data_IF_395156365750
#
_entry.id   IF_395156365750
#
_cell.length_a   1.000
_cell.length_b   1.000
_cell.length_c   1.000
_cell.angle_alpha   90.00
_cell.angle_beta   90.00
_cell.angle_gamma   90.00
#
_symmetry.space_group_name_H-M   'P 1'
#
loop_
_entity.id
_entity.type
_entity.pdbx_description
1 polymer ?
#
# COMPACT_ATOMS: atom_id res chain seq x y z
N UNK A 1 3.41 0.34 -13.29
CA UNK A 1 2.91 -1.13 -12.83
C UNK A 1 2.58 -1.56 -14.11
N UNK A 2 3.02 -2.53 -14.31
CA UNK A 2 3.57 -3.61 -15.29
C UNK A 2 2.26 -4.81 -15.04
N UNK A 3 0.94 -5.02 -16.12
CA UNK A 3 0.16 -5.89 -15.93
C UNK A 3 0.70 -6.92 -15.57
N UNK A 4 0.17 -7.68 -14.54
CA UNK A 4 0.51 -9.43 -14.14
C UNK A 4 1.29 -9.41 -13.30
N UNK A 5 2.21 -7.93 -12.58
CA UNK A 5 3.36 -8.36 -11.85
C UNK A 5 2.36 -8.84 -10.28
N UNK A 6 3.77 -9.15 -9.68
CA UNK A 6 3.54 -9.48 -8.37
C UNK A 6 2.57 -8.34 -7.77
N UNK A 7 3.11 -7.13 -7.46
CA UNK A 7 2.24 -5.82 -6.87
C UNK A 7 0.96 -5.36 -7.09
N UNK A 8 0.68 -5.75 -8.99
CA UNK A 8 -0.49 -5.66 -9.40
C UNK A 8 -1.69 -6.41 -8.72
N UNK A 9 -1.04 -7.98 -8.86
CA UNK A 9 -1.93 -8.90 -8.05
C UNK A 9 -2.34 -8.33 -6.15
N UNK A 10 -1.31 -8.66 -5.70
CA UNK A 10 -1.29 -7.86 -4.11
C UNK A 10 -2.23 -6.46 -4.09
N UNK A 11 -2.01 -5.55 -5.22
CA UNK A 11 -3.24 -4.21 -5.26
C UNK A 11 -4.40 -4.52 -5.40
N UNK A 12 -4.49 -5.62 -6.25
CA UNK A 12 -5.85 -5.96 -6.36
C UNK A 12 -6.67 -6.68 -5.63
N UNK A 13 -5.77 -7.66 -4.62
CA UNK A 13 -6.19 -8.22 -3.50
C UNK A 13 -6.32 -7.61 -2.59
N UNK A 14 -6.08 -6.24 -2.28
CA UNK A 14 -5.66 -5.26 -1.07
C UNK A 14 -7.26 -4.37 -1.38
N UNK A 15 -6.95 -4.25 -2.42
CA UNK A 15 -8.37 -3.01 -2.80
C UNK A 15 -9.36 -3.22 -3.67
N UNK A 16 -9.68 -4.63 -4.06
CA UNK A 16 -10.46 -5.14 -5.05
C UNK A 16 -10.43 -4.64 -6.14
N UNK A 17 -11.46 -5.23 -6.98
CA UNK A 17 -11.80 -5.23 -8.41
C UNK A 17 -12.21 -4.06 -8.69
N UNK A 18 -12.57 -3.64 -8.01
CA UNK A 18 -13.48 -2.59 -8.03
C UNK A 18 -12.80 -1.06 -8.28
N UNK A 19 -10.62 -1.04 -8.52
CA UNK A 19 -10.22 -0.77 -8.52
C UNK A 19 -10.00 -0.45 -9.94
N UNK A 20 -10.20 -1.86 -10.57
CA UNK A 20 -9.48 -1.82 -12.20
C UNK A 20 -10.79 -1.19 -12.78
N UNK A 21 -9.91 -1.15 -14.14
CA UNK A 21 -10.98 -0.21 -15.25
C UNK A 21 -11.49 -1.37 -15.68
N UNK A 22 -12.40 -1.65 -16.97
CA UNK A 22 -12.58 -2.38 -17.97
C UNK A 22 -11.91 -2.70 -18.92
N UNK A 23 -11.03 -2.37 -18.90
CA UNK A 23 -9.40 -2.73 -19.42
C UNK A 23 -8.39 -3.38 -18.55
N UNK A 24 -9.09 -4.02 -17.44
CA UNK A 24 -8.01 -4.49 -16.38
C UNK A 24 -7.01 -3.23 -15.82
N UNK A 25 -6.89 -2.11 -16.11
CA UNK A 25 -5.70 -1.40 -15.54
C UNK A 25 -6.57 -0.99 -14.35
N UNK A 26 -5.31 -0.51 -13.36
CA UNK A 26 -5.83 0.25 -12.56
C UNK A 26 -6.24 1.61 -12.24
N UNK A 27 -7.57 2.01 -11.83
CA UNK A 27 -8.04 2.84 -12.42
C UNK A 27 -7.39 4.08 -10.67
N UNK A 28 -6.34 4.63 -11.26
CA UNK A 28 -5.59 5.58 -10.36
C UNK A 28 -6.01 6.84 -9.28
N UNK A 29 -7.32 7.46 -10.09
CA UNK A 29 -8.14 8.00 -9.39
C UNK A 29 -9.34 7.35 -8.61
N UNK A 30 -9.56 6.25 -8.70
CA UNK A 30 -10.55 5.39 -7.82
C UNK A 30 -9.99 5.15 -6.34
N UNK A 31 -8.53 4.60 -7.03
CA UNK A 31 -7.18 4.26 -5.79
C UNK A 31 -6.98 5.41 -5.12
N UNK A 32 -6.41 6.21 -5.87
CA UNK A 32 -5.99 7.85 -5.37
C UNK A 32 -7.09 8.58 -3.72
N UNK A 33 -8.45 8.26 -4.52
CA UNK A 33 -8.94 8.74 -3.86
C UNK A 33 -9.31 7.85 -2.33
N UNK A 34 -9.06 6.24 -2.26
CA UNK A 34 -9.31 5.41 -1.57
C UNK A 34 -7.73 5.53 -0.64
N UNK A 35 -6.68 5.92 -0.63
CA UNK A 35 -5.35 6.08 -0.19
C UNK A 35 -5.33 7.42 0.39
N UNK A 36 -5.97 8.41 -0.11
CA UNK A 36 -6.07 9.74 0.16
C UNK A 36 -6.69 9.68 1.33
N UNK A 37 -8.08 9.56 1.31
CA UNK A 37 -8.92 9.23 2.49
C UNK A 37 -8.54 8.32 3.44
N UNK A 38 -8.00 6.90 3.22
CA UNK A 38 -7.61 6.06 4.46
C UNK A 38 -6.28 6.22 4.46
N UNK A 39 -5.38 6.54 6.13
CA UNK A 39 -4.15 6.60 5.85
C UNK A 39 -3.53 4.73 6.15
N UNK A 40 -4.70 3.97 6.72
CA UNK A 40 -4.33 2.46 6.81
C UNK A 40 -3.88 2.27 5.18
N UNK A 41 -4.97 2.09 4.47
CA UNK A 41 -4.70 1.74 2.91
C UNK A 41 -3.88 2.41 2.38
N UNK A 42 -3.05 3.81 2.47
CA UNK A 42 -2.15 4.31 1.48
C UNK A 42 -1.19 3.44 2.20
N UNK A 43 -0.61 3.38 3.36
CA UNK A 43 0.39 2.54 4.10
C UNK A 43 0.41 0.62 3.24
N UNK A 44 -1.11 0.10 3.17
CA UNK A 44 -0.91 -0.67 2.53
C UNK A 44 -0.10 -0.89 1.22
N UNK A 45 -0.86 0.16 0.22
CA UNK A 45 -0.38 0.51 -0.87
C UNK A 45 1.22 0.55 -0.99
N UNK A 46 1.82 1.29 -0.27
CA UNK A 46 3.14 1.72 0.26
C UNK A 46 4.18 0.53 0.73
N UNK A 47 2.90 -0.51 1.30
CA UNK A 47 3.74 -1.55 1.82
C UNK A 47 4.13 -2.85 0.40
N UNK A 48 3.05 -2.91 -0.24
CA UNK A 48 2.87 -3.86 -1.87
C UNK A 48 3.92 -3.22 -2.74
N UNK A 49 4.20 -2.03 -2.61
CA UNK A 49 5.06 -1.05 -3.27
C UNK A 49 6.68 -0.93 -3.27
N UNK A 50 6.82 -0.69 -1.15
CA UNK A 50 8.16 -0.87 -1.53
C UNK A 50 8.39 -1.79 -0.55
N UNK A 51 9.20 -2.78 -0.65
CA UNK A 51 9.48 -4.50 0.09
C UNK A 51 10.90 -3.93 0.91
N UNK A 52 11.34 -2.46 0.02
CA UNK A 52 12.56 -2.50 1.19
C UNK A 52 12.30 -1.28 1.83
N UNK A 53 11.61 -0.35 2.02
CA UNK A 53 11.21 0.90 3.02
C UNK A 53 10.73 0.45 4.26
N UNK A 54 9.76 -0.52 4.24
CA UNK A 54 8.93 -0.94 4.84
C UNK A 54 10.06 -1.62 6.64
N UNK A 55 11.51 -2.17 6.33
CA UNK A 55 12.05 -3.05 7.09
C UNK A 55 13.17 -1.49 7.64
N UNK A 56 12.89 -0.20 7.33
CA UNK A 56 13.56 0.62 7.78
C UNK A 56 12.16 1.48 9.27
N UNK A 57 11.33 1.25 8.01
CA UNK A 57 10.03 2.88 8.78
C UNK A 57 9.50 1.64 9.82
N UNK A 58 9.89 0.06 9.84
CA UNK A 58 9.33 -0.48 11.04
C UNK A 58 9.96 -0.44 11.93
N UNK A 59 11.54 -0.64 12.17
CA UNK A 59 13.10 -0.43 12.54
C UNK A 59 12.38 1.07 13.93
N UNK A 60 12.02 2.10 12.67
CA UNK A 60 12.02 3.24 13.63
C UNK A 60 10.64 3.61 14.62
N UNK A 61 9.57 3.29 14.22
CA UNK A 61 7.86 2.95 14.55
C UNK A 61 9.10 2.05 16.19
N UNK A 62 9.19 1.08 16.14
CA UNK A 62 9.79 -0.05 17.13
C UNK A 62 10.79 0.58 18.24
N UNK A 63 11.56 1.67 17.57
CA UNK A 63 12.58 2.19 18.16
C UNK A 63 11.60 2.82 19.45
N UNK A 64 10.78 3.91 18.41
CA UNK A 64 10.13 4.93 18.96
C UNK A 64 8.80 4.21 20.44
N UNK A 65 8.71 3.17 20.07
CA UNK A 65 7.66 2.50 20.99
C UNK A 65 8.35 1.72 22.13
N UNK A 66 9.99 1.37 21.91
CA UNK A 66 10.38 0.71 23.01
C UNK A 66 11.03 2.23 24.00
N UNK A 67 11.49 3.27 23.16
CA UNK A 67 11.86 3.99 24.23
C UNK A 67 10.91 5.17 24.76
N UNK A 68 9.73 4.61 24.83
CA UNK A 68 8.55 5.58 25.72
C UNK A 68 7.98 4.49 27.06
N UNK A 69 9.02 3.62 27.40
CA UNK A 69 9.07 3.25 29.16
C UNK A 69 10.09 3.71 29.43
N UNK A 70 10.47 4.87 30.58
CA UNK A 70 10.54 5.32 32.11
C UNK A 70 10.54 6.38 32.31
#
# INVERSE_FOLDING_TARGET
>A
VELDSPAYWAIVRSFGEEILLEDRQINRQKLGNIIFSDVEKRQLLNSITHPAIHKAMLKQIFKHFIQGKA
#
